data_IF_913029235596
#
_entry.id   IF_913029235596
#
_cell.length_a   1.000
_cell.length_b   1.000
_cell.length_c   1.000
_cell.angle_alpha   90.00
_cell.angle_beta   90.00
_cell.angle_gamma   90.00
#
_symmetry.space_group_name_H-M   'P 1'
#
loop_
_entity.id
_entity.type
_entity.pdbx_description
1 polymer ?
#
# COMPACT_ATOMS: atom_id res chain seq x y z
N UNK A 1 4.81 -19.20 29.04
CA UNK A 1 4.15 -19.16 27.61
C UNK A 1 4.16 -18.01 27.13
N UNK A 2 4.29 -17.66 25.80
CA UNK A 2 4.23 -16.74 25.00
C UNK A 2 2.61 -16.77 24.33
N UNK A 3 1.88 -15.50 25.02
CA UNK A 3 0.87 -15.32 24.41
C UNK A 3 0.71 -15.80 23.09
N UNK A 4 -0.59 -16.67 22.31
CA UNK A 4 -0.12 -16.33 20.93
C UNK A 4 -1.57 -15.49 20.03
N UNK A 5 -1.81 -14.37 21.01
CA UNK A 5 -2.38 -13.40 20.61
C UNK A 5 -2.04 -12.15 20.00
N UNK A 6 -1.58 -12.03 18.90
CA UNK A 6 -0.58 -10.96 18.11
C UNK A 6 -2.03 -9.71 18.37
N UNK A 7 -1.68 -8.91 18.89
CA UNK A 7 -2.08 -7.62 19.18
C UNK A 7 -1.57 -6.28 18.51
N UNK A 8 -2.02 -5.20 18.02
CA UNK A 8 -1.57 -3.65 17.93
C UNK A 8 -0.33 -3.73 18.36
N UNK A 9 -0.21 -4.04 19.70
CA UNK A 9 1.07 -3.44 20.30
C UNK A 9 2.39 -4.35 20.06
N UNK A 10 2.26 -5.77 19.82
CA UNK A 10 3.00 -6.50 19.65
C UNK A 10 2.95 -6.94 17.95
N UNK A 11 2.64 -6.14 17.06
CA UNK A 11 2.75 -6.75 15.92
C UNK A 11 3.42 -5.83 14.90
N UNK A 12 4.41 -6.11 14.30
CA UNK A 12 5.52 -4.39 13.56
C UNK A 12 4.65 -4.05 12.49
N UNK A 13 4.57 -2.48 12.82
CA UNK A 13 3.75 -1.97 11.62
C UNK A 13 4.29 -2.33 10.41
N UNK A 14 5.27 -2.23 9.88
CA UNK A 14 5.64 -2.87 8.60
C UNK A 14 6.36 -4.36 9.05
N UNK A 15 5.60 -5.25 8.19
CA UNK A 15 6.39 -7.00 7.83
C UNK A 15 6.14 -7.62 6.46
N UNK A 16 6.92 -8.33 6.46
CA UNK A 16 7.05 -9.74 5.62
C UNK A 16 5.56 -10.57 6.12
N UNK A 17 4.87 -10.69 4.90
CA UNK A 17 3.72 -11.39 5.15
C UNK A 17 4.09 -13.00 5.14
N UNK A 18 4.45 -13.12 3.82
CA UNK A 18 5.16 -14.52 2.78
C UNK A 18 5.95 -13.58 2.35
N UNK A 19 6.96 -14.58 1.13
CA UNK A 19 7.62 -13.91 -0.20
C UNK A 19 6.74 -13.72 -1.03
N UNK A 20 7.10 -11.91 -0.95
CA UNK A 20 6.59 -11.23 -2.22
C UNK A 20 5.73 -10.48 -1.40
N UNK A 21 4.96 -10.75 -0.34
CA UNK A 21 4.29 -9.42 -0.11
C UNK A 21 4.22 -9.43 1.42
N UNK A 22 4.37 -7.84 1.38
CA UNK A 22 4.62 -7.09 2.71
C UNK A 22 3.45 -6.56 3.07
N UNK A 23 3.10 -6.43 4.42
CA UNK A 23 2.33 -5.41 5.07
C UNK A 23 2.93 -3.88 5.56
N UNK A 24 1.89 -3.03 5.28
CA UNK A 24 2.04 -1.73 6.27
C UNK A 24 0.89 -1.65 6.63
N UNK A 25 1.06 -1.71 8.08
CA UNK A 25 0.18 -1.17 8.96
C UNK A 25 -0.04 0.21 9.18
N UNK A 26 -0.76 1.01 8.68
CA UNK A 26 -0.89 2.62 8.93
C UNK A 26 -1.91 3.10 9.75
N UNK A 27 -1.45 2.94 11.10
CA UNK A 27 -2.19 3.18 12.32
C UNK A 27 -3.22 1.93 12.47
N UNK A 28 -4.62 2.46 11.91
CA UNK A 28 -5.57 0.88 12.12
C UNK A 28 -6.24 0.76 10.72
N UNK A 29 -5.17 1.13 9.46
CA UNK A 29 -5.33 0.50 8.27
C UNK A 29 -4.28 -0.41 8.01
N UNK A 30 -4.63 -0.98 7.00
CA UNK A 30 -3.27 -2.07 6.37
C UNK A 30 -3.33 -1.94 5.16
N UNK A 31 -2.61 -1.09 3.94
CA UNK A 31 -1.83 -1.55 3.01
C UNK A 31 -0.85 -2.54 2.79
N UNK A 32 -0.50 -3.02 1.38
CA UNK A 32 0.05 -3.96 1.28
C UNK A 32 1.22 -3.49 -0.31
N UNK A 33 2.37 -4.48 -0.20
CA UNK A 33 3.01 -4.25 -1.83
C UNK A 33 3.34 -5.77 -1.42
N UNK A 34 3.15 -6.03 -3.01
CA UNK A 34 2.89 -7.22 -3.45
C UNK A 34 3.61 -7.53 -4.60
N UNK A 35 4.93 -8.25 -4.70
CA UNK A 35 5.40 -8.62 -5.94
C UNK A 35 4.37 -9.40 -7.13
N UNK A 36 4.66 -8.97 -8.06
CA UNK A 36 3.92 -9.66 -9.33
C UNK A 36 4.23 -11.26 -9.61
N UNK A 37 5.53 -11.24 -8.93
CA UNK A 37 6.09 -12.42 -9.39
C UNK A 37 6.37 -13.59 -8.33
N UNK A 38 5.97 -13.92 -7.45
CA UNK A 38 6.56 -14.68 -5.72
C UNK A 38 7.79 -15.29 -5.67
N UNK A 39 8.54 -15.91 -7.12
CA UNK A 39 9.97 -16.20 -7.01
C UNK A 39 10.76 -15.30 -7.48
N UNK A 40 10.07 -14.03 -7.58
CA UNK A 40 11.05 -12.57 -7.82
C UNK A 40 10.62 -11.75 -7.01
N UNK A 41 10.78 -11.81 -5.25
CA UNK A 41 9.99 -10.91 -4.23
C UNK A 41 10.76 -9.86 -4.06
N UNK A 42 11.52 -9.04 -5.22
CA UNK A 42 12.17 -7.40 -5.40
C UNK A 42 11.81 -7.66 -6.92
N UNK A 43 11.03 -7.95 -7.46
CA UNK A 43 10.68 -8.15 -9.11
C UNK A 43 9.80 -6.74 -9.01
N UNK A 44 9.04 -6.57 -10.05
CA UNK A 44 8.07 -5.68 -10.25
C UNK A 44 6.73 -5.84 -9.44
N UNK A 45 6.55 -5.00 -8.55
CA UNK A 45 5.36 -4.92 -7.56
C UNK A 45 3.87 -3.77 -7.85
N UNK A 46 3.10 -4.50 -7.02
CA UNK A 46 2.13 -3.77 -7.16
C UNK A 46 2.07 -3.18 -5.56
N UNK A 47 1.63 -1.73 -5.32
CA UNK A 47 0.50 -1.17 -3.81
C UNK A 47 -0.59 -1.28 -3.94
N UNK A 48 -1.30 -2.16 -2.95
CA UNK A 48 -2.30 -2.38 -2.38
C UNK A 48 -2.79 -1.58 -1.41
N UNK A 49 -3.95 -0.17 -1.73
CA UNK A 49 -4.43 1.05 -0.92
C UNK A 49 -3.18 1.71 -0.54
N UNK A 50 -3.43 2.80 0.08
CA UNK A 50 -2.38 4.10 0.18
C UNK A 50 -2.73 4.62 1.34
N UNK A 51 -3.74 3.76 2.66
CA UNK A 51 -3.43 4.25 4.01
C UNK A 51 -3.87 5.97 4.16
N UNK A 52 -3.92 6.31 5.27
CA UNK A 52 -3.91 7.94 5.46
C UNK A 52 -4.09 9.10 4.86
N UNK A 53 -4.29 9.86 4.96
CA UNK A 53 -3.62 11.16 4.94
C UNK A 53 -2.25 11.86 5.38
N UNK A 54 -0.89 11.65 4.73
CA UNK A 54 -0.02 12.21 4.34
C UNK A 54 1.12 11.12 4.78
N UNK A 55 0.58 9.71 4.26
CA UNK A 55 1.06 8.61 4.57
C UNK A 55 2.26 8.16 3.32
N UNK A 56 1.76 8.87 2.14
CA UNK A 56 2.79 8.71 1.29
C UNK A 56 4.16 8.69 1.21
N UNK A 57 4.74 9.30 1.84
CA UNK A 57 6.56 9.78 2.32
C UNK A 57 7.29 7.88 3.13
N UNK A 58 6.12 7.81 3.80
CA UNK A 58 6.55 6.77 4.75
C UNK A 58 6.00 5.79 3.80
N UNK A 59 4.81 5.17 2.87
CA UNK A 59 4.91 4.58 1.78
C UNK A 59 5.70 4.45 0.51
N UNK A 60 6.42 5.44 0.05
CA UNK A 60 7.45 5.13 -0.58
C UNK A 60 8.87 4.93 -0.17
N UNK A 61 9.06 5.21 1.06
CA UNK A 61 10.05 4.61 2.08
C UNK A 61 9.99 3.32 2.26
N UNK A 62 9.33 2.59 2.46
CA UNK A 62 9.13 1.32 2.70
C UNK A 62 9.15 0.71 1.19
N UNK A 63 8.49 1.06 0.52
CA UNK A 63 8.90 0.82 -0.95
C UNK A 63 10.28 0.41 -1.65
N UNK A 64 11.28 1.50 -1.28
CA UNK A 64 12.66 1.93 -1.85
C UNK A 64 12.90 0.75 -0.85
N UNK A 65 12.86 0.42 0.65
CA UNK A 65 13.62 -0.63 1.40
C UNK A 65 13.61 -2.26 0.89
N UNK A 66 12.14 -2.78 0.34
CA UNK A 66 12.29 -3.65 -0.33
C UNK A 66 12.39 -3.75 -2.18
N UNK A 67 11.98 -2.78 -2.53
CA UNK A 67 11.95 -3.25 -4.51
C UNK A 67 13.16 -1.97 -4.94
N UNK A 68 13.49 -0.97 -3.65
CA UNK A 68 14.82 -0.47 -4.58
C UNK A 68 13.68 1.03 -4.96
N UNK A 69 15.33 2.40 -5.15
CA UNK A 69 14.83 3.68 -4.60
C UNK A 69 14.41 3.84 -5.88
N UNK A 70 14.71 3.49 -7.15
CA UNK A 70 13.79 3.99 -8.08
C UNK A 70 13.10 2.96 -9.19
N UNK A 71 12.31 2.50 -8.37
CA UNK A 71 11.27 1.34 -8.67
C UNK A 71 10.33 1.80 -8.30
N UNK A 72 9.45 2.09 -8.64
CA UNK A 72 7.85 2.58 -8.90
C UNK A 72 7.22 0.97 -8.67
N UNK A 73 5.62 1.09 -8.15
CA UNK A 73 4.72 -0.01 -8.32
C UNK A 73 4.52 0.07 -10.08
N UNK A 74 4.27 -1.33 -10.31
CA UNK A 74 3.26 -1.17 -11.81
C UNK A 74 2.24 -0.87 -11.86
N UNK A 75 1.74 -0.31 -10.44
CA UNK A 75 -0.18 -0.45 -10.68
C UNK A 75 0.01 0.18 -9.48
N UNK A 76 -1.36 0.69 -8.64
CA UNK A 76 -2.09 1.11 -7.84
C UNK A 76 -3.29 0.28 -7.77
N UNK A 77 -3.82 -0.49 -6.94
CA UNK A 77 -5.02 -1.39 -6.93
C UNK A 77 -6.00 -0.85 -5.20
N UNK A 78 -6.99 -0.10 -4.96
CA UNK A 78 -7.71 0.37 -4.50
C UNK A 78 -8.36 -0.80 -3.77
N UNK A 79 -8.38 -0.73 -2.64
CA UNK A 79 -9.73 -1.92 -2.42
C UNK A 79 -10.85 -1.52 -2.58
N UNK A 80 -10.93 -0.18 -1.54
CA UNK A 80 -12.18 0.99 -1.82
C UNK A 80 -12.07 2.72 -1.47
N UNK A 81 -12.51 3.35 -1.66
CA UNK A 81 -11.93 4.76 -1.92
C UNK A 81 -12.30 5.62 -0.80
N UNK A 82 -12.83 4.94 0.62
CA UNK A 82 -12.88 5.93 1.50
C UNK A 82 -11.49 6.75 2.09
N UNK A 83 -11.26 7.37 2.97
CA UNK A 83 -10.24 8.50 3.61
C UNK A 83 -8.78 7.64 3.80
N UNK A 84 -9.76 6.45 4.29
CA UNK A 84 -8.22 5.66 5.05
C UNK A 84 -7.65 4.60 4.01
N UNK A 85 -8.18 4.31 3.23
CA UNK A 85 -7.39 3.38 2.15
C UNK A 85 -7.06 4.05 1.21
N UNK A 86 -7.97 5.25 0.54
CA UNK A 86 -7.44 6.21 -0.44
C UNK A 86 -6.56 7.98 -0.59
N UNK A 87 -6.09 7.57 0.99
CA UNK A 87 -5.85 9.10 1.75
C UNK A 87 -4.58 9.98 1.46
N UNK A 88 -3.50 9.07 0.60
CA UNK A 88 -2.22 9.54 0.35
C UNK A 88 -2.39 9.20 -1.20
N UNK A 89 -3.58 8.75 -1.82
CA UNK A 89 -3.58 8.12 -3.38
C UNK A 89 -3.12 9.79 -4.45
N UNK A 90 -3.66 11.08 -3.82
CA UNK A 90 -3.25 12.01 -4.98
C UNK A 90 -1.55 12.68 -4.51
N UNK A 91 -1.55 12.48 -3.52
CA UNK A 91 0.75 12.19 -3.62
C UNK A 91 1.10 11.80 -3.89
N UNK A 92 0.56 10.24 -3.95
CA UNK A 92 1.58 9.07 -4.83
C UNK A 92 1.35 9.36 -6.14
N UNK A 93 0.00 9.49 -6.41
CA UNK A 93 -0.48 9.91 -7.71
C UNK A 93 1.15 10.56 -9.10
N UNK A 94 1.05 11.80 -8.29
CA UNK A 94 1.43 12.88 -8.34
C UNK A 94 3.14 12.47 -8.30
N UNK A 95 3.54 12.02 -7.36
CA UNK A 95 4.94 10.80 -6.98
C UNK A 95 5.16 10.27 -8.50
N UNK A 96 4.46 9.41 -8.60
CA UNK A 96 4.14 8.36 -9.60
C UNK A 96 2.81 8.52 -11.04
N UNK A 97 3.21 9.96 -11.64
CA UNK A 97 1.93 9.79 -12.49
C UNK A 97 1.92 8.72 -14.15
N UNK A 98 2.70 7.99 -14.07
CA UNK A 98 3.02 6.78 -15.43
C UNK A 98 2.52 5.76 -14.92
N UNK A 99 2.23 5.52 -13.48
CA UNK A 99 1.65 4.32 -12.33
C UNK A 99 -0.32 4.28 -12.72
N UNK A 100 -0.99 3.34 -13.18
CA UNK A 100 -2.14 3.28 -13.68
C UNK A 100 -2.45 3.08 -11.92
N UNK A 101 -3.62 3.70 -11.93
CA UNK A 101 -4.85 3.54 -10.84
C UNK A 101 -5.67 1.93 -11.36
N UNK A 102 -6.07 1.36 -10.57
CA UNK A 102 -7.73 0.44 -10.50
C UNK A 102 -8.26 0.67 -9.34
N UNK A 103 -9.27 1.15 -9.79
CA UNK A 103 -10.33 1.07 -8.37
C UNK A 103 -11.63 0.30 -9.39
N UNK A 104 -12.85 0.00 -8.26
CA UNK A 104 -13.91 -0.56 -8.56
C UNK A 104 -14.63 0.97 -8.86
N UNK A 105 -15.81 0.78 -10.24
CA UNK A 105 -16.53 1.69 -10.94
C UNK A 105 -17.03 2.10 -10.06
N UNK A 106 -17.73 1.71 -8.42
CA UNK A 106 -18.85 2.29 -7.71
C UNK A 106 -17.99 3.39 -6.45
N UNK A 107 -16.56 3.10 -6.97
CA UNK A 107 -15.60 3.74 -5.88
C UNK A 107 -15.31 5.47 -6.62
N UNK A 108 -15.60 5.66 -7.95
CA UNK A 108 -15.19 6.87 -8.87
C UNK A 108 -15.59 8.09 -7.79
N UNK A 109 -17.04 8.05 -7.60
CA UNK A 109 -17.95 9.37 -6.62
C UNK A 109 -17.00 9.80 -5.62
N UNK A 110 -16.17 8.67 -4.93
CA UNK A 110 -15.44 9.13 -3.33
C UNK A 110 -13.83 9.73 -4.04
N UNK A 111 -14.14 9.14 -5.43
CA UNK A 111 -12.16 9.89 -5.66
C UNK A 111 -12.55 10.88 -6.41
N UNK A 112 -13.28 11.35 -6.79
CA UNK A 112 -13.71 12.56 -7.53
C UNK A 112 -14.58 13.83 -7.00
N UNK A 113 -14.47 13.61 -5.56
CA UNK A 113 -15.28 14.52 -4.68
C UNK A 113 -16.86 14.31 -5.07
N UNK A 114 -17.22 13.66 -5.56
CA UNK A 114 -19.43 13.67 -5.57
C UNK A 114 -19.51 13.26 -4.12
N UNK A 115 -19.05 12.41 -3.17
CA UNK A 115 -19.46 11.68 -2.57
C UNK A 115 -18.98 12.16 -1.00
#
# INVERSE_FOLDING_TARGET
MLSNHASRASTPAFATVVPGLHVLRDLFVNLYYAATDPSQPQGDWVLIDTGLPGSASKIREHAATVFGADKPPVAIVLTHAHFDHAGSLESLAEAWPQVPLYAHPLELPYLTGLS
#
